data_IF_908317962282
#
_entry.id   IF_908317962282
#
_cell.length_a   1.000
_cell.length_b   1.000
_cell.length_c   1.000
_cell.angle_alpha   90.00
_cell.angle_beta   90.00
_cell.angle_gamma   90.00
#
_symmetry.space_group_name_H-M   'P 1'
#
loop_
_entity.id
_entity.type
_entity.pdbx_description
1 polymer ?
#
# COMPACT_ATOMS: atom_id res chain seq x y z
N UNK A 1 37.93 9.47 7.03
CA UNK A 1 37.58 10.24 5.77
C UNK A 1 35.53 9.19 6.21
N UNK A 2 34.90 10.42 6.51
CA UNK A 2 33.22 9.80 6.29
C UNK A 2 32.89 9.33 5.21
N UNK A 3 32.05 8.19 5.44
CA UNK A 3 31.29 7.91 4.55
C UNK A 3 30.34 8.69 3.85
N UNK A 4 30.28 9.51 2.78
CA UNK A 4 28.96 10.46 2.27
C UNK A 4 27.80 9.53 2.96
N UNK A 5 27.51 8.56 2.29
CA UNK A 5 26.21 7.83 2.39
C UNK A 5 25.51 7.45 4.14
N UNK A 6 26.49 7.21 5.14
CA UNK A 6 25.75 7.18 6.26
C UNK A 6 26.13 8.56 6.81
N UNK A 7 24.36 8.58 7.12
CA UNK A 7 23.70 9.97 8.56
C UNK A 7 24.07 9.41 9.92
N UNK A 8 23.79 10.13 10.51
CA UNK A 8 23.75 10.04 12.38
C UNK A 8 22.35 10.26 12.24
N UNK A 9 21.79 8.90 13.19
CA UNK A 9 20.08 9.15 13.89
C UNK A 9 20.40 10.89 14.29
N UNK A 10 21.16 11.06 15.00
CA UNK A 10 21.16 12.55 15.31
C UNK A 10 20.85 13.24 14.34
N UNK A 11 21.19 13.30 13.38
CA UNK A 11 21.79 14.29 11.91
C UNK A 11 20.17 14.01 11.35
N UNK A 12 19.34 13.08 11.74
CA UNK A 12 18.00 13.35 11.37
C UNK A 12 16.84 14.25 11.48
N UNK A 13 16.39 14.70 10.65
CA UNK A 13 15.17 15.72 11.07
C UNK A 13 13.94 14.98 12.13
N UNK A 14 13.79 16.24 13.02
CA UNK A 14 12.75 15.43 13.94
C UNK A 14 13.24 14.71 15.48
N UNK A 15 14.64 14.44 15.49
CA UNK A 15 15.37 13.66 16.29
C UNK A 15 15.52 14.10 17.56
N UNK A 16 15.28 15.72 17.02
CA UNK A 16 15.61 16.34 18.86
C UNK A 16 14.01 16.16 19.41
N UNK A 17 12.99 16.26 18.54
CA UNK A 17 10.90 16.49 18.86
C UNK A 17 10.97 14.64 19.77
N UNK A 18 11.87 13.77 19.44
CA UNK A 18 11.81 12.30 20.51
C UNK A 18 12.37 12.34 21.90
N UNK A 19 11.13 12.71 22.57
CA UNK A 19 11.51 12.96 23.76
C UNK A 19 10.89 12.31 25.08
N UNK A 20 10.67 10.95 24.12
CA UNK A 20 9.95 9.80 25.06
C UNK A 20 10.36 9.02 24.80
N UNK A 21 10.49 7.62 25.40
CA UNK A 21 10.65 6.21 24.74
C UNK A 21 9.97 5.64 24.03
N UNK A 22 9.33 5.13 22.79
CA UNK A 22 8.32 4.74 22.35
C UNK A 22 8.84 4.24 20.57
N UNK A 23 7.92 4.01 19.98
CA UNK A 23 7.75 3.12 18.30
C UNK A 23 8.47 4.65 17.55
N UNK A 24 9.62 4.87 16.52
CA UNK A 24 10.25 5.90 16.24
C UNK A 24 10.08 5.27 14.12
N UNK A 25 9.05 5.93 14.05
CA UNK A 25 9.59 5.64 12.18
C UNK A 25 10.21 6.52 11.80
N UNK A 26 11.16 5.99 10.68
CA UNK A 26 12.00 6.70 9.86
C UNK A 26 10.96 6.50 8.36
N UNK A 27 10.88 7.66 8.07
CA UNK A 27 10.62 8.45 6.87
C UNK A 27 11.41 9.00 5.83
N UNK A 28 10.95 8.97 4.67
CA UNK A 28 11.79 9.58 3.27
C UNK A 28 10.51 10.10 2.45
N UNK A 29 10.95 10.92 1.96
CA UNK A 29 10.40 12.37 1.38
C UNK A 29 11.06 12.56 0.05
N UNK A 30 10.28 13.08 -1.08
CA UNK A 30 11.04 14.06 -2.46
C UNK A 30 11.29 15.28 -1.91
N UNK A 31 12.34 15.53 -2.14
CA UNK A 31 12.63 16.93 -2.05
C UNK A 31 13.50 17.25 -3.41
N UNK A 32 13.10 19.06 -4.06
CA UNK A 32 13.67 19.41 -5.08
C UNK A 32 14.62 20.62 -4.61
N UNK A 33 16.11 20.91 -5.14
CA UNK A 33 16.54 21.64 -4.48
C UNK A 33 16.79 22.48 -5.62
N UNK A 34 16.08 23.90 -5.93
CA UNK A 34 16.65 24.93 -6.74
C UNK A 34 18.25 25.34 -6.78
N UNK A 35 18.88 24.74 -7.92
CA UNK A 35 20.74 24.83 -8.36
C UNK A 35 20.69 25.75 -8.98
N UNK A 36 22.21 25.91 -9.24
CA UNK A 36 22.62 27.05 -10.19
C UNK A 36 21.60 28.09 -10.63
N UNK A 37 21.96 29.08 -9.82
CA UNK A 37 21.44 30.44 -10.15
C UNK A 37 22.09 31.75 -10.77
N UNK A 38 21.07 31.32 -11.83
CA UNK A 38 21.69 32.49 -12.85
C UNK A 38 21.37 33.77 -12.66
N UNK A 39 21.25 35.05 -12.75
CA UNK A 39 21.50 36.48 -12.86
C UNK A 39 21.03 36.76 -14.51
N UNK A 40 19.91 36.82 -14.68
CA UNK A 40 19.23 37.57 -15.58
C UNK A 40 20.19 39.03 -16.03
N UNK A 41 20.91 39.18 -16.98
CA UNK A 41 21.41 40.31 -17.67
C UNK A 41 20.46 41.72 -17.93
N UNK A 42 19.27 40.85 -18.36
CA UNK A 42 18.27 41.64 -19.16
C UNK A 42 17.24 42.84 -18.10
N UNK A 43 17.21 42.96 -16.88
CA UNK A 43 16.48 43.66 -16.16
C UNK A 43 17.28 44.96 -15.44
N UNK A 44 17.55 45.79 -16.15
CA UNK A 44 18.29 47.02 -15.52
C UNK A 44 16.81 47.66 -14.37
N UNK A 45 16.53 47.17 -13.32
CA UNK A 45 15.80 47.30 -12.58
C UNK A 45 15.64 47.23 -10.96
N UNK A 46 15.94 47.69 -10.02
CA UNK A 46 16.12 47.99 -8.57
C UNK A 46 16.02 47.42 -7.59
N UNK A 47 15.59 46.07 -7.85
CA UNK A 47 15.52 44.91 -7.27
C UNK A 47 16.10 43.62 -7.21
N UNK A 48 17.46 43.95 -6.52
CA UNK A 48 18.28 42.99 -6.76
C UNK A 48 17.95 41.26 -6.22
N UNK A 49 17.06 41.15 -5.57
CA UNK A 49 16.16 39.69 -5.09
C UNK A 49 15.35 39.23 -5.83
N UNK A 50 14.76 40.20 -6.88
CA UNK A 50 14.15 39.26 -7.89
C UNK A 50 14.80 38.78 -9.32
N UNK A 51 15.83 39.03 -9.71
CA UNK A 51 16.99 38.68 -10.57
C UNK A 51 17.34 37.17 -10.87
N UNK A 52 17.19 36.52 -9.76
CA UNK A 52 17.71 35.16 -9.54
C UNK A 52 16.86 33.93 -10.37
N UNK A 53 16.70 33.53 -11.28
CA UNK A 53 16.23 32.91 -12.29
C UNK A 53 17.11 31.05 -11.63
N UNK A 54 16.53 30.15 -11.18
CA UNK A 54 17.42 28.77 -11.09
C UNK A 54 17.32 28.22 -12.74
N UNK A 55 18.15 27.79 -13.25
CA UNK A 55 18.35 26.90 -14.61
C UNK A 55 18.16 25.31 -14.32
N UNK A 56 18.24 24.50 -12.63
CA UNK A 56 18.20 23.43 -12.86
C UNK A 56 17.55 22.94 -11.67
N UNK A 57 16.85 21.83 -11.39
CA UNK A 57 16.50 21.83 -9.92
C UNK A 57 17.18 20.12 -10.00
N UNK A 58 17.71 20.13 -8.66
CA UNK A 58 18.25 18.76 -8.20
C UNK A 58 17.12 17.95 -7.20
N UNK A 59 16.84 16.81 -7.99
CA UNK A 59 16.04 15.89 -7.18
C UNK A 59 16.65 15.49 -6.26
N UNK A 60 16.38 14.88 -4.99
CA UNK A 60 16.63 14.53 -3.78
C UNK A 60 15.89 13.69 -3.01
N UNK A 61 16.19 13.10 -1.66
CA UNK A 61 15.09 12.65 -0.83
C UNK A 61 15.51 13.78 0.40
N UNK A 62 14.86 13.64 1.56
CA UNK A 62 15.21 13.91 3.33
C UNK A 62 14.44 12.85 3.75
N UNK A 63 15.73 12.33 4.72
CA UNK A 63 15.09 11.36 6.07
C UNK A 63 14.50 12.01 6.85
N UNK A 64 13.38 12.02 7.29
CA UNK A 64 12.77 12.23 8.63
C UNK A 64 12.33 11.25 9.81
N UNK A 65 12.39 11.02 11.21
CA UNK A 65 12.19 10.75 12.34
C UNK A 65 10.40 11.57 12.79
N UNK A 66 9.76 10.27 12.90
CA UNK A 66 8.66 10.85 13.50
C UNK A 66 8.07 9.94 14.46
N UNK A 67 7.20 10.36 15.33
CA UNK A 67 6.29 9.20 16.31
C UNK A 67 4.90 8.79 16.06
N UNK A 68 4.77 9.63 15.05
CA UNK A 68 3.50 9.20 14.77
C UNK A 68 3.64 8.06 13.33
N UNK A 69 2.55 7.08 13.84
CA UNK A 69 2.49 6.17 13.43
C UNK A 69 1.82 6.50 11.48
N UNK A 70 2.67 5.93 10.85
CA UNK A 70 2.76 6.66 9.50
C UNK A 70 1.09 5.65 9.29
N UNK A 71 0.60 6.24 8.40
CA UNK A 71 -0.80 6.06 8.25
C UNK A 71 -0.55 5.34 6.52
N UNK A 72 -0.22 3.76 6.63
CA UNK A 72 -0.08 2.34 5.59
C UNK A 72 -0.69 2.95 4.61
N UNK A 73 -1.91 3.75 4.40
CA UNK A 73 -2.81 4.11 3.20
C UNK A 73 -2.30 5.26 2.98
N UNK A 74 -1.48 6.23 3.24
CA UNK A 74 -0.60 7.51 2.72
C UNK A 74 0.66 7.07 2.58
N UNK A 75 1.27 6.26 2.78
CA UNK A 75 2.52 6.26 2.39
C UNK A 75 3.07 5.07 1.71
N UNK A 76 1.95 4.73 0.54
CA UNK A 76 1.72 3.10 0.40
C UNK A 76 2.53 3.08 -1.25
N UNK A 77 4.03 3.23 -1.18
CA UNK A 77 4.07 2.40 -2.15
C UNK A 77 3.64 0.91 -2.58
N UNK A 78 2.86 0.37 -1.87
CA UNK A 78 1.60 -0.66 -1.44
C UNK A 78 0.39 0.17 -2.70
N UNK A 79 -0.29 1.34 -2.69
CA UNK A 79 -0.74 2.26 -3.02
C UNK A 79 -0.49 2.20 -4.72
N UNK A 80 0.50 2.43 -5.03
CA UNK A 80 1.28 2.32 -6.37
C UNK A 80 1.46 0.59 -7.24
N UNK A 81 1.69 -0.14 -5.94
CA UNK A 81 2.00 -1.39 -6.55
C UNK A 81 0.75 -2.82 -6.56
N UNK A 82 -0.39 -2.09 -5.46
CA UNK A 82 -1.94 -2.47 -5.08
C UNK A 82 -2.86 -2.07 -5.46
N UNK A 83 -3.79 -2.46 -6.05
CA UNK A 83 -5.05 -2.07 -5.77
C UNK A 83 -5.90 -2.65 -4.19
N UNK A 84 -6.07 -1.98 -3.65
CA UNK A 84 -7.09 -2.45 -2.56
C UNK A 84 -8.48 -2.16 -2.87
N UNK A 85 -9.34 -3.24 -2.50
CA UNK A 85 -10.95 -3.33 -2.83
C UNK A 85 -11.50 -3.86 -1.42
N UNK A 86 -11.99 -2.87 -0.91
CA UNK A 86 -13.10 -3.23 0.48
C UNK A 86 -14.21 -4.38 -0.05
N UNK A 87 -14.36 -5.15 0.61
CA UNK A 87 -15.42 -6.22 0.40
C UNK A 87 -16.65 -5.78 1.24
N UNK A 88 -16.52 -5.66 2.48
CA UNK A 88 -17.19 -5.54 3.77
C UNK A 88 -16.31 -4.21 4.86
N UNK A 89 -17.02 -3.82 5.34
CA UNK A 89 -16.57 -3.13 6.46
C UNK A 89 -17.21 -2.68 7.72
N UNK A 90 -18.11 -3.73 8.21
CA UNK A 90 -19.07 -2.95 9.16
C UNK A 90 -18.93 -4.30 10.36
N UNK A 91 -20.15 -3.90 10.86
CA UNK A 91 -19.58 -4.62 12.87
C UNK A 91 -18.58 -5.09 12.89
N UNK A 92 -17.56 -4.37 13.08
CA UNK A 92 -16.16 -4.80 13.62
C UNK A 92 -15.26 -5.80 12.93
N UNK A 93 -15.95 -6.04 11.68
CA UNK A 93 -15.32 -7.26 10.41
C UNK A 93 -14.75 -6.31 9.58
N UNK A 94 -13.92 -6.52 9.06
CA UNK A 94 -13.52 -5.49 7.42
C UNK A 94 -12.69 -6.98 6.67
N UNK A 95 -13.22 -6.73 5.38
CA UNK A 95 -12.98 -7.85 4.30
C UNK A 95 -12.31 -7.12 2.79
N UNK A 96 -10.73 -7.19 3.35
CA UNK A 96 -10.41 -6.63 1.77
C UNK A 96 -9.67 -7.70 0.56
N UNK A 97 -9.79 -6.66 -0.66
CA UNK A 97 -9.14 -7.84 -1.70
C UNK A 97 -7.74 -6.74 -2.09
N UNK A 98 -6.78 -6.86 -2.08
CA UNK A 98 -5.24 -6.39 -2.02
C UNK A 98 -5.11 -7.20 -3.79
N UNK A 99 -4.89 -6.60 -4.79
CA UNK A 99 -4.68 -7.02 -6.33
C UNK A 99 -3.53 -6.51 -6.88
N UNK A 100 -2.33 -6.86 -7.27
CA UNK A 100 -1.08 -6.17 -7.70
C UNK A 100 -1.56 -6.01 -9.28
N UNK A 101 -0.95 -4.27 -9.33
CA UNK A 101 -1.42 -3.25 -10.63
C UNK A 101 -1.05 -4.10 -12.07
N UNK A 102 0.40 -4.85 -11.41
CA UNK A 102 0.94 -5.22 -12.48
C UNK A 102 1.64 -6.47 -12.27
N UNK A 103 1.53 -7.30 -13.40
CA UNK A 103 1.61 -9.05 -12.91
C UNK A 103 2.59 -9.12 -14.43
N UNK A 104 3.86 -9.99 -14.16
CA UNK A 104 4.62 -10.33 -15.08
C UNK A 104 4.40 -11.68 -15.75
N UNK A 105 4.16 -11.68 -17.21
CA UNK A 105 3.99 -12.99 -17.83
C UNK A 105 4.78 -13.85 -18.00
N UNK A 106 3.79 -15.07 -17.88
CA UNK A 106 4.19 -16.31 -17.37
C UNK A 106 4.62 -16.43 -16.07
N UNK A 107 4.33 -15.66 -14.99
CA UNK A 107 4.95 -15.81 -14.05
C UNK A 107 3.83 -15.96 -12.89
N UNK A 108 3.89 -16.14 -11.41
CA UNK A 108 3.00 -16.80 -10.85
C UNK A 108 3.03 -14.99 -10.26
N UNK A 109 1.75 -14.77 -9.44
CA UNK A 109 1.70 -13.77 -8.60
C UNK A 109 0.21 -14.03 -7.17
N UNK A 110 0.66 -13.22 -6.29
CA UNK A 110 -0.64 -13.50 -5.52
C UNK A 110 -1.36 -12.73 -5.20
N UNK A 111 -2.88 -12.88 -5.34
CA UNK A 111 -4.06 -12.07 -4.63
C UNK A 111 -3.84 -12.22 -3.28
N UNK A 112 -4.58 -11.43 -2.50
CA UNK A 112 -4.34 -11.23 -1.11
C UNK A 112 -5.83 -10.57 -0.33
N UNK A 113 -6.08 -12.21 0.21
CA UNK A 113 -7.59 -11.33 0.91
C UNK A 113 -7.18 -11.58 2.50
N UNK A 114 -7.49 -10.06 2.69
CA UNK A 114 -7.04 -9.44 4.43
C UNK A 114 -8.42 -8.99 5.40
N UNK A 115 -8.27 -10.40 6.26
CA UNK A 115 -9.12 -9.86 7.13
C UNK A 115 -8.99 -9.55 7.91
N UNK A 116 -9.34 -8.41 8.86
CA UNK A 116 -9.13 -8.14 10.13
C UNK A 116 -10.87 -7.51 10.94
N UNK A 117 -10.41 -8.60 11.82
CA UNK A 117 -12.06 -8.63 13.12
C UNK A 117 -11.38 -7.67 14.42
N UNK A 118 -12.24 -6.81 14.82
CA UNK A 118 -12.23 -5.90 16.04
C UNK A 118 -13.24 -5.88 17.05
N UNK A 119 -13.25 -5.95 18.25
CA UNK A 119 -14.12 -6.22 19.10
C UNK A 119 -15.47 -7.38 18.76
N UNK A 120 -14.85 -8.56 18.15
CA UNK A 120 -16.05 -9.19 17.73
C UNK A 120 -15.72 -10.38 18.49
N UNK A 121 -16.92 -11.12 19.47
CA UNK A 121 -16.66 -12.06 20.22
C UNK A 121 -17.25 -13.57 19.59
N UNK A 122 -17.90 -13.41 18.61
CA UNK A 122 -18.70 -14.44 17.29
C UNK A 122 -17.88 -15.00 16.04
N UNK A 123 -17.61 -16.33 15.83
CA UNK A 123 -16.20 -16.17 15.07
C UNK A 123 -16.88 -16.52 13.62
N UNK A 124 -16.01 -16.02 12.53
CA UNK A 124 -16.47 -15.86 11.44
C UNK A 124 -15.72 -16.11 10.72
N UNK A 125 -17.04 -16.46 9.20
CA UNK A 125 -16.81 -17.89 8.21
C UNK A 125 -17.20 -16.49 7.31
N UNK A 126 -16.12 -16.69 5.92
CA UNK A 126 -17.00 -16.13 4.79
C UNK A 126 -16.50 -16.63 3.80
N UNK A 127 -17.03 -16.40 2.49
CA UNK A 127 -17.07 -17.05 1.41
C UNK A 127 -17.01 -16.16 -0.17
N UNK A 128 -16.82 -16.13 -0.94
CA UNK A 128 -16.62 -15.50 -2.28
C UNK A 128 -15.95 -15.97 -3.25
N UNK A 129 -16.46 -16.04 -4.80
CA UNK A 129 -15.46 -16.22 -5.92
C UNK A 129 -15.09 -15.05 -6.34
N UNK A 130 -13.35 -15.11 -7.03
CA UNK A 130 -13.15 -14.29 -8.22
C UNK A 130 -12.69 -14.64 -9.52
N UNK A 131 -13.00 -13.98 -9.74
CA UNK A 131 -12.96 -14.26 -11.53
C UNK A 131 -12.21 -13.08 -12.17
N UNK A 132 -11.57 -14.07 -13.65
CA UNK A 132 -10.41 -13.09 -14.22
C UNK A 132 -10.80 -13.62 -15.73
N UNK A 133 -10.45 -13.05 -16.81
CA UNK A 133 -10.36 -13.19 -18.17
C UNK A 133 -8.99 -14.06 -18.41
N UNK A 134 -7.81 -13.17 -18.11
CA UNK A 134 -6.45 -13.59 -18.36
C UNK A 134 -5.83 -14.56 -17.17
N UNK A 135 -6.06 -14.40 -15.68
CA UNK A 135 -5.16 -15.12 -14.62
C UNK A 135 -6.17 -16.14 -14.67
N UNK A 136 -5.17 -17.47 -14.52
CA UNK A 136 -5.84 -18.93 -13.85
C UNK A 136 -5.24 -19.19 -12.50
N UNK A 137 -6.54 -20.43 -11.75
CA UNK A 137 -5.52 -20.73 -10.95
C UNK A 137 -4.45 -21.26 -11.26
N UNK A 138 -3.63 -21.95 -10.56
CA UNK A 138 -2.43 -22.96 -10.74
C UNK A 138 -3.27 -24.29 -11.51
N UNK A 139 -4.68 -24.67 -11.24
CA UNK A 139 -5.14 -25.58 -11.96
C UNK A 139 -6.13 -25.51 -12.92
N UNK A 140 -5.98 -24.10 -13.62
CA UNK A 140 -6.38 -23.96 -14.88
C UNK A 140 -7.42 -22.96 -14.79
N UNK A 141 -8.10 -22.74 -13.63
CA UNK A 141 -9.17 -22.38 -13.45
C UNK A 141 -9.38 -20.45 -13.57
N UNK A 142 -10.30 -20.14 -14.40
CA UNK A 142 -10.78 -18.48 -14.09
C UNK A 142 -11.37 -18.23 -13.50
N UNK A 143 -11.64 -19.01 -12.72
CA UNK A 143 -12.73 -18.65 -10.96
C UNK A 143 -12.16 -19.15 -9.92
N UNK A 144 -11.91 -18.54 -9.02
CA UNK A 144 -11.18 -18.99 -7.58
C UNK A 144 -12.43 -18.83 -6.70
N UNK A 145 -12.78 -19.98 -5.29
CA UNK A 145 -13.09 -20.04 -4.42
C UNK A 145 -12.48 -19.39 -3.68
N UNK A 146 -12.16 -17.67 -2.60
CA UNK A 146 -12.44 -17.66 -1.51
C UNK A 146 -12.90 -18.15 -0.23
N UNK A 147 -12.55 -19.19 0.81
CA UNK A 147 -12.92 -19.56 1.67
C UNK A 147 -12.30 -19.40 3.19
N UNK A 148 -12.69 -18.81 4.22
CA UNK A 148 -12.41 -18.84 5.52
C UNK A 148 -13.15 -19.26 6.56
N UNK A 149 -12.78 -19.74 7.55
CA UNK A 149 -13.42 -19.85 8.69
C UNK A 149 -12.68 -20.02 10.09
N UNK A 150 -13.19 -19.23 10.94
CA UNK A 150 -12.20 -19.18 11.97
C UNK A 150 -12.63 -20.48 12.83
N UNK A 151 -11.43 -20.98 13.21
CA UNK A 151 -11.02 -21.67 13.94
C UNK A 151 -11.06 -21.53 15.48
N UNK A 152 -10.03 -20.90 16.18
CA UNK A 152 -10.19 -20.24 16.94
C UNK A 152 -10.75 -18.77 17.52
N UNK A 153 -11.83 -18.61 17.84
CA UNK A 153 -12.48 -17.21 18.63
C UNK A 153 -11.64 -16.59 19.10
N UNK A 154 -11.29 -15.28 18.62
CA UNK A 154 -10.74 -14.29 19.18
C UNK A 154 -11.36 -13.02 19.48
N UNK A 155 -11.51 -11.78 20.27
CA UNK A 155 -12.23 -10.79 19.79
C UNK A 155 -11.27 -9.78 19.12
N UNK A 156 -10.13 -9.85 18.26
CA UNK A 156 -8.90 -9.09 17.51
C UNK A 156 -8.30 -10.23 16.73
N UNK A 157 -8.46 -10.48 15.41
CA UNK A 157 -7.43 -10.69 14.68
C UNK A 157 -7.20 -10.04 13.40
N UNK A 158 -5.79 -10.66 12.49
CA UNK A 158 -6.01 -10.30 11.47
C UNK A 158 -5.45 -11.59 10.90
N UNK A 159 -5.42 -11.48 9.27
CA UNK A 159 -5.08 -12.59 8.26
C UNK A 159 -5.03 -12.11 7.31
N UNK A 160 -4.11 -12.59 6.55
CA UNK A 160 -3.61 -12.47 5.32
C UNK A 160 -3.90 -13.51 4.60
N UNK A 161 -4.63 -13.90 3.64
CA UNK A 161 -5.03 -15.25 3.14
C UNK A 161 -4.22 -15.24 1.81
N UNK A 162 -3.22 -15.53 0.98
CA UNK A 162 -2.34 -15.71 -0.50
C UNK A 162 -3.52 -16.52 -0.89
N UNK A 163 -3.69 -16.04 -2.29
CA UNK A 163 -3.96 -16.80 -3.47
C UNK A 163 -3.63 -16.63 -4.66
N UNK A 164 -2.53 -17.92 -5.05
CA UNK A 164 -1.18 -17.89 -5.78
C UNK A 164 -2.61 -18.14 -7.61
N UNK A 165 -2.05 -17.03 -8.10
CA UNK A 165 -2.67 -16.82 -9.61
C UNK A 165 -1.75 -17.14 -10.90
N UNK A 166 -1.66 -17.65 -11.72
CA UNK A 166 -0.69 -18.05 -13.15
C UNK A 166 -1.07 -16.76 -14.21
N UNK A 167 -0.29 -15.79 -14.58
CA UNK A 167 -0.28 -15.03 -15.72
C UNK A 167 0.19 -15.56 -16.88
N UNK A 168 -0.61 -15.91 -17.52
CA UNK A 168 -0.26 -16.79 -19.05
C UNK A 168 0.22 -15.71 -19.94
N UNK A 169 0.84 -16.15 -21.04
CA UNK A 169 1.76 -15.71 -22.10
C UNK A 169 1.17 -14.87 -22.60
N UNK A 170 1.08 -13.16 -22.58
CA UNK A 170 0.02 -12.45 -22.71
C UNK A 170 0.69 -11.37 -22.61
N UNK A 171 1.26 -10.58 -23.63
CA UNK A 171 1.77 -9.18 -24.17
C UNK A 171 0.53 -8.27 -24.03
N UNK A 172 1.16 -7.15 -22.84
CA UNK A 172 0.76 -5.91 -23.03
C UNK A 172 -0.54 -5.97 -22.99
N UNK A 173 -1.08 -6.36 -22.40
CA UNK A 173 -3.04 -6.23 -22.16
C UNK A 173 -3.44 -5.80 -20.69
N UNK A 174 -4.69 -5.65 -20.69
CA UNK A 174 -5.47 -5.10 -19.87
C UNK A 174 -6.46 -6.23 -19.13
N UNK A 175 -6.58 -6.37 -17.70
CA UNK A 175 -7.59 -6.97 -16.86
C UNK A 175 -7.98 -7.10 -15.73
N UNK A 176 -8.96 -7.14 -15.56
CA UNK A 176 -9.54 -7.13 -14.75
C UNK A 176 -10.20 -8.20 -13.65
N UNK A 177 -9.95 -7.60 -12.23
CA UNK A 177 -10.28 -9.12 -11.21
C UNK A 177 -11.45 -8.77 -10.85
N UNK A 178 -12.55 -9.49 -10.81
CA UNK A 178 -13.78 -9.80 -10.71
C UNK A 178 -14.28 -10.00 -9.62
N UNK A 179 -14.99 -9.99 -8.42
CA UNK A 179 -15.53 -9.97 -7.24
C UNK A 179 -17.44 -10.26 -7.73
N UNK A 180 -17.14 -11.49 -7.57
CA UNK A 180 -19.03 -12.01 -7.88
C UNK A 180 -19.38 -12.06 -6.57
N UNK A 181 -20.42 -10.21 -6.81
CA UNK A 181 -21.06 -10.21 -5.40
C UNK A 181 -22.01 -11.00 -5.07
N UNK A 182 -23.06 -11.80 -5.76
CA UNK A 182 -23.98 -12.86 -5.65
C UNK A 182 -23.36 -13.81 -4.87
N UNK A 183 -21.92 -14.19 -4.76
CA UNK A 183 -21.52 -15.48 -4.35
C UNK A 183 -20.76 -14.93 -3.12
N UNK A 184 -21.00 -13.84 -2.57
CA UNK A 184 -20.49 -13.50 -1.28
C UNK A 184 -21.48 -13.60 -0.17
N UNK A 185 -21.24 -14.33 0.42
CA UNK A 185 -21.77 -14.66 2.26
C UNK A 185 -20.76 -14.15 3.51
N UNK A 186 -21.49 -14.13 4.40
CA UNK A 186 -20.18 -13.79 5.36
C UNK A 186 -21.44 -14.03 6.45
N UNK A 187 -20.63 -14.98 7.45
CA UNK A 187 -21.24 -15.29 8.79
C UNK A 187 -20.83 -14.97 10.09
N UNK A 188 -21.19 -14.36 10.85
CA UNK A 188 -20.76 -14.02 12.21
C UNK A 188 -21.86 -14.83 13.47
N UNK A 189 -20.89 -15.53 13.37
CA UNK A 189 -21.49 -16.91 14.69
C UNK A 189 -22.76 -17.52 14.25
N UNK A 190 -23.90 -17.45 14.05
CA UNK A 190 -25.41 -17.83 13.70
C UNK A 190 -26.38 -16.65 13.06
N UNK A 191 -25.50 -15.74 12.52
CA UNK A 191 -25.91 -14.59 12.15
C UNK A 191 -25.43 -14.43 10.82
N UNK A 192 -26.57 -14.97 9.91
CA UNK A 192 -25.94 -14.31 8.60
C UNK A 192 -25.99 -12.63 8.08
N UNK A 193 -25.05 -12.17 7.76
CA UNK A 193 -24.74 -10.71 7.77
C UNK A 193 -24.68 -10.70 6.45
N UNK A 194 -24.54 -11.06 5.40
CA UNK A 194 -24.58 -10.84 3.92
C UNK A 194 -24.87 -12.13 2.88
#
# INVERSE_FOLDING_TARGET
MQDPCVKRISAIQGFDQIQQSGDVYLGIRYQEEECEGTFSVAGSGVNAEAGRQYNRVREGYELFLTTKEPNRQMLGVDSVLYDLITLYDEDGVRIRLEVPRYANTDHQFALRVLFEKRDVSAPVHFSFDIESDLFRSPKGENRVRVEYTETEVTTHKEVTLPYIMDCGPVKDDYTSVKVLKESFSLRLGSKEAV
#
